data_IF_061362515984
#
_entry.id   IF_061362515984
#
_cell.length_a   1.000
_cell.length_b   1.000
_cell.length_c   1.000
_cell.angle_alpha   90.00
_cell.angle_beta   90.00
_cell.angle_gamma   90.00
#
_symmetry.space_group_name_H-M   'P 1'
#
loop_
_entity.id
_entity.type
_entity.pdbx_description
1 polymer ?
#
# COMPACT_ATOMS: atom_id res chain seq x y z
N UNK A 1 -11.85 -4.77 23.52
CA UNK A 1 -11.71 -6.39 23.59
C UNK A 1 -11.78 -7.05 21.99
N UNK A 2 -13.13 -6.64 21.07
CA UNK A 2 -12.94 -6.83 19.68
C UNK A 2 -11.75 -5.96 18.62
N UNK A 3 -12.12 -4.64 18.95
CA UNK A 3 -11.02 -4.49 18.48
C UNK A 3 -9.02 -4.75 18.09
N UNK A 4 -8.80 -5.21 18.96
CA UNK A 4 -7.60 -5.56 19.00
C UNK A 4 -7.47 -7.24 18.56
N UNK A 5 -8.64 -8.11 18.31
CA UNK A 5 -8.70 -9.33 17.86
C UNK A 5 -8.49 -9.17 16.32
N UNK A 6 -9.23 -7.97 15.76
CA UNK A 6 -9.08 -8.01 13.94
C UNK A 6 -7.32 -7.35 13.73
N UNK A 7 -6.85 -6.21 14.56
CA UNK A 7 -5.43 -5.63 14.25
C UNK A 7 -4.76 -7.09 14.31
N UNK A 8 -5.17 -8.06 15.85
CA UNK A 8 -3.85 -9.80 15.29
C UNK A 8 -4.50 -9.63 13.95
N UNK A 9 -5.43 -10.03 13.48
CA UNK A 9 -5.52 -11.14 12.38
C UNK A 9 -5.03 -10.59 11.22
N UNK A 10 -5.19 -8.83 10.88
CA UNK A 10 -4.33 -8.29 9.85
C UNK A 10 -3.27 -8.69 9.76
N UNK A 11 -2.35 -8.41 11.07
CA UNK A 11 -1.05 -8.05 11.09
C UNK A 11 -0.10 -9.97 10.50
N UNK A 12 -1.12 -11.33 11.52
CA UNK A 12 -0.89 -12.25 10.95
C UNK A 12 -0.67 -12.78 10.07
N UNK A 13 -2.58 -12.49 9.06
CA UNK A 13 -2.60 -12.93 8.01
C UNK A 13 -2.53 -12.04 6.43
N UNK A 14 -2.69 -10.90 6.51
CA UNK A 14 -2.78 -9.90 5.78
C UNK A 14 -1.31 -9.08 5.50
N UNK A 15 -0.70 -8.28 6.70
CA UNK A 15 0.37 -7.65 6.48
C UNK A 15 1.60 -8.77 6.17
N UNK A 16 2.06 -10.09 6.60
CA UNK A 16 2.82 -10.65 5.88
C UNK A 16 3.38 -10.67 4.54
N UNK A 17 2.25 -10.91 3.40
CA UNK A 17 1.91 -10.71 2.05
C UNK A 17 2.23 -9.12 1.45
N UNK A 18 2.21 -8.20 2.20
CA UNK A 18 2.22 -6.96 2.23
C UNK A 18 3.73 -6.66 1.91
N UNK A 19 4.26 -6.85 3.40
CA UNK A 19 5.77 -6.51 3.54
C UNK A 19 6.62 -7.75 2.51
N UNK A 20 6.00 -8.92 2.07
CA UNK A 20 7.14 -9.64 1.29
C UNK A 20 7.34 -8.69 -0.50
N UNK A 21 6.27 -8.31 -0.60
CA UNK A 21 5.95 -7.67 -2.01
C UNK A 21 6.81 -6.52 -1.99
N UNK A 22 6.94 -5.58 -0.65
CA UNK A 22 7.62 -4.36 -0.69
C UNK A 22 9.05 -5.04 -0.39
N UNK A 23 9.50 -6.07 0.00
CA UNK A 23 10.80 -6.75 0.37
C UNK A 23 11.60 -7.27 -0.70
N UNK A 24 10.42 -8.16 -1.94
CA UNK A 24 11.20 -7.96 -2.80
C UNK A 24 11.03 -6.47 -4.11
N UNK A 25 10.25 -5.44 -4.04
CA UNK A 25 10.63 -4.33 -4.52
C UNK A 25 11.88 -3.39 -4.21
N UNK A 26 12.03 -3.87 -3.03
CA UNK A 26 13.38 -3.25 -2.21
C UNK A 26 14.69 -3.78 -3.25
N UNK A 27 14.44 -5.28 -3.22
CA UNK A 27 15.71 -6.23 -3.96
C UNK A 27 16.02 -5.81 -5.42
N UNK A 28 15.03 -4.77 -6.37
CA UNK A 28 15.02 -4.53 -7.79
C UNK A 28 14.58 -5.44 -8.43
N UNK A 29 13.71 -6.58 -7.89
CA UNK A 29 13.25 -7.74 -8.85
C UNK A 29 12.28 -7.11 -9.39
N UNK A 30 11.39 -6.14 -9.24
CA UNK A 30 10.13 -5.38 -9.96
C UNK A 30 10.11 -4.97 -11.25
N UNK A 31 11.40 -5.23 -11.81
CA UNK A 31 12.02 -4.75 -13.10
C UNK A 31 12.49 -6.59 -13.99
N UNK A 32 12.82 -7.07 -13.15
CA UNK A 32 12.77 -8.91 -13.50
C UNK A 32 11.03 -9.40 -14.09
N UNK A 33 10.55 -9.59 -13.37
CA UNK A 33 9.31 -10.31 -12.87
C UNK A 33 8.29 -9.39 -12.17
N UNK A 34 7.03 -9.22 -12.73
CA UNK A 34 5.76 -8.33 -12.52
C UNK A 34 5.28 -8.94 -10.70
N UNK A 35 5.77 -7.63 -9.69
CA UNK A 35 4.86 -7.57 -8.38
C UNK A 35 3.27 -7.23 -8.74
N UNK A 36 3.00 -7.62 -7.94
CA UNK A 36 1.40 -7.02 -7.06
C UNK A 36 1.64 -5.50 -6.83
N UNK A 37 1.18 -4.24 -7.80
CA UNK A 37 0.88 -2.80 -7.70
C UNK A 37 -0.44 -2.54 -7.52
N UNK A 38 -0.78 -1.51 -6.71
CA UNK A 38 -2.08 -0.73 -7.22
C UNK A 38 -1.21 0.83 -7.58
N UNK A 39 -1.72 1.06 -8.96
CA UNK A 39 -0.99 2.41 -9.45
C UNK A 39 -2.02 3.63 -9.49
N UNK A 40 -2.10 4.98 -9.09
CA UNK A 40 -3.07 6.00 -9.25
C UNK A 40 -2.56 6.34 -10.11
N UNK A 41 -3.50 6.40 -11.77
CA UNK A 41 -3.67 7.25 -12.42
C UNK A 41 -5.39 8.08 -12.69
N UNK A 42 -4.61 9.77 -13.63
CA UNK A 42 -5.54 10.28 -13.85
C UNK A 42 -5.14 11.28 -14.29
N UNK A 43 -6.01 12.29 -14.85
CA UNK A 43 -5.82 13.39 -15.72
C UNK A 43 -5.04 14.84 -14.99
N UNK A 44 -4.27 15.99 -15.12
CA UNK A 44 -3.64 17.08 -15.01
C UNK A 44 -5.54 17.53 -13.51
N UNK A 45 -5.17 17.66 -12.14
CA UNK A 45 -5.64 17.98 -11.23
C UNK A 45 -7.54 17.56 -11.16
N UNK A 46 -7.24 15.52 -11.62
CA UNK A 46 -8.22 15.19 -11.36
C UNK A 46 -8.63 14.55 -9.52
N UNK A 47 -7.25 14.91 -8.90
CA UNK A 47 -7.41 15.17 -7.48
C UNK A 47 -7.23 14.24 -6.80
N UNK A 48 -6.15 13.41 -7.77
CA UNK A 48 -5.22 11.61 -6.77
C UNK A 48 -4.67 11.90 -6.34
N UNK A 49 -4.26 13.52 -5.97
CA UNK A 49 -3.21 13.67 -4.45
C UNK A 49 -4.19 13.59 -3.47
N UNK A 50 -4.80 14.60 -3.66
CA UNK A 50 -6.17 14.87 -2.14
C UNK A 50 -6.66 13.45 -1.99
N UNK A 51 -7.49 12.60 -2.86
CA UNK A 51 -7.36 11.03 -2.38
C UNK A 51 -6.55 10.49 -2.03
N UNK A 52 -5.31 10.22 -1.95
CA UNK A 52 -4.24 10.04 -1.37
C UNK A 52 -4.05 10.58 0.01
N UNK A 53 -3.64 12.02 0.03
CA UNK A 53 -3.94 12.60 1.55
C UNK A 53 -5.03 11.81 2.47
N UNK A 54 -6.07 11.94 1.87
CA UNK A 54 -7.55 11.35 2.71
C UNK A 54 -7.15 10.51 3.08
N UNK A 55 -6.51 9.26 2.46
CA UNK A 55 -6.23 7.62 2.55
C UNK A 55 -5.40 7.51 3.55
N UNK A 56 -4.05 8.78 3.74
CA UNK A 56 -3.03 8.71 4.30
C UNK A 56 -3.01 9.11 5.92
N UNK A 57 -3.79 10.24 5.25
CA UNK A 57 -3.82 11.08 7.11
C UNK A 57 -2.96 11.66 6.68
N UNK A 58 -1.98 11.77 5.86
CA UNK A 58 -1.00 12.88 5.66
C UNK A 58 -1.09 13.80 4.54
N UNK A 59 -0.45 15.13 4.96
CA UNK A 59 -0.49 15.75 3.34
C UNK A 59 0.76 15.69 2.72
N UNK A 60 0.36 15.81 1.13
CA UNK A 60 1.48 15.47 0.22
C UNK A 60 1.69 16.84 -0.11
N UNK A 61 3.19 16.75 -0.71
CA UNK A 61 3.44 18.19 -1.34
C UNK A 61 2.68 17.99 -2.46
#
# INVERSE_FOLDING_TARGET
AAEHSFHNEYDIKIRPCIDLVESLRRLDIGNKLMLPMITVIGDQNSGKSSVLEALSGVALP
#
